data_IF_799346343644
#
_entry.id   IF_799346343644
#
_cell.length_a   1.000
_cell.length_b   1.000
_cell.length_c   1.000
_cell.angle_alpha   90.00
_cell.angle_beta   90.00
_cell.angle_gamma   90.00
#
_symmetry.space_group_name_H-M   'P 1'
#
loop_
_entity.id
_entity.type
_entity.pdbx_description
1 polymer ?
#
# COMPACT_ATOMS: atom_id res chain seq x y z
N UNK A 1 16.89 -5.92 4.90
CA UNK A 1 16.40 -6.15 5.94
C UNK A 1 15.56 -7.18 6.63
N UNK A 2 16.03 -8.68 6.63
CA UNK A 2 14.76 -9.48 7.32
C UNK A 2 14.89 -9.84 8.77
N UNK A 3 13.84 -8.53 9.00
CA UNK A 3 13.51 -8.23 10.39
C UNK A 3 12.49 -8.68 11.02
N UNK A 4 12.26 -9.48 11.53
CA UNK A 4 10.66 -10.08 12.49
C UNK A 4 9.77 -8.49 13.05
N UNK A 5 10.47 -7.16 12.80
CA UNK A 5 9.74 -6.13 13.91
C UNK A 5 8.41 -5.42 12.53
N UNK A 6 8.14 -5.99 11.43
CA UNK A 6 7.70 -5.41 10.18
C UNK A 6 6.79 -6.16 10.52
N UNK A 7 6.39 -7.97 10.53
CA UNK A 7 4.90 -8.43 10.78
C UNK A 7 4.39 -8.27 11.98
N UNK A 8 4.49 -6.97 12.70
CA UNK A 8 3.17 -6.84 14.16
C UNK A 8 2.90 -4.93 13.88
N UNK A 9 3.39 -4.65 12.51
CA UNK A 9 3.34 -3.36 12.43
C UNK A 9 2.09 -2.96 11.40
N UNK A 10 1.45 -2.26 12.28
CA UNK A 10 0.02 -1.79 11.90
C UNK A 10 0.18 -0.65 11.01
N UNK A 11 -0.34 -0.31 10.08
CA UNK A 11 -0.77 0.92 9.00
C UNK A 11 -2.08 1.24 9.02
N UNK A 12 -1.83 2.81 8.91
CA UNK A 12 -2.94 3.61 9.04
C UNK A 12 -2.99 4.30 7.16
N UNK A 13 -4.22 5.63 7.72
CA UNK A 13 -4.06 6.48 6.21
C UNK A 13 -2.97 7.08 6.00
N UNK A 14 -2.50 7.41 4.97
CA UNK A 14 -1.18 8.08 4.62
C UNK A 14 0.28 7.32 4.62
N UNK A 15 -0.08 6.14 4.90
CA UNK A 15 1.05 4.89 4.69
C UNK A 15 1.12 5.43 3.69
N UNK A 16 2.92 5.46 3.14
CA UNK A 16 3.26 5.53 1.58
C UNK A 16 4.19 4.21 1.64
N UNK A 17 4.11 3.28 0.87
CA UNK A 17 5.27 2.67 0.73
C UNK A 17 5.45 2.13 -0.70
N UNK A 18 6.43 2.15 -1.15
CA UNK A 18 7.12 1.46 -2.93
C UNK A 18 7.50 -0.03 -2.61
N UNK A 19 7.00 0.01 -4.24
CA UNK A 19 7.50 -1.96 -4.50
C UNK A 19 7.60 -1.47 -5.83
N UNK A 20 8.54 -2.70 -6.27
CA UNK A 20 8.36 -3.40 -7.75
C UNK A 20 7.81 -4.27 -8.05
N UNK A 21 7.19 -3.84 -8.86
CA UNK A 21 6.05 -5.15 -10.02
C UNK A 21 6.56 -4.76 -10.88
N UNK A 22 5.90 -6.13 -12.14
CA UNK A 22 6.24 -6.31 -13.34
C UNK A 22 4.79 -6.87 -14.12
N UNK A 23 4.48 -5.85 -14.80
CA UNK A 23 3.43 -5.80 -16.27
C UNK A 23 4.20 -6.25 -17.35
N UNK A 24 4.19 -5.83 -18.27
CA UNK A 24 5.41 -5.58 -19.30
C UNK A 24 6.84 -5.12 -19.16
N UNK A 25 7.10 -4.16 -18.62
CA UNK A 25 8.54 -3.51 -18.33
C UNK A 25 8.94 -3.71 -16.38
N UNK A 26 9.67 -3.97 -16.18
CA UNK A 26 9.97 -3.68 -14.64
C UNK A 26 9.52 -2.59 -13.98
N UNK A 27 8.61 -1.73 -13.24
CA UNK A 27 8.30 -0.31 -12.69
C UNK A 27 8.05 -0.95 -10.99
N UNK A 28 8.45 0.48 -10.77
CA UNK A 28 9.16 0.82 -9.45
C UNK A 28 8.28 2.14 -9.10
N UNK A 29 7.21 1.89 -8.35
CA UNK A 29 6.49 3.35 -7.84
C UNK A 29 6.35 3.12 -6.32
N UNK A 30 5.75 4.27 -6.00
CA UNK A 30 5.05 4.84 -4.64
C UNK A 30 3.58 4.66 -4.46
N UNK A 31 3.23 4.36 -3.59
CA UNK A 31 2.14 4.46 -3.25
C UNK A 31 1.48 5.16 -1.85
N UNK A 32 0.13 5.35 -1.68
CA UNK A 32 -0.61 5.49 -0.36
C UNK A 32 -1.69 4.61 -0.18
N UNK A 33 -1.70 4.40 0.96
CA UNK A 33 -3.13 3.78 1.62
C UNK A 33 -3.85 5.10 1.49
N UNK A 34 -5.43 5.32 0.73
CA UNK A 34 -6.44 6.25 0.97
C UNK A 34 -7.30 5.57 1.65
N UNK A 35 -7.72 6.92 2.04
CA UNK A 35 -9.44 6.17 2.44
C UNK A 35 -10.29 5.98 1.55
N UNK A 36 -11.27 4.94 1.74
CA UNK A 36 -11.94 4.79 0.60
C UNK A 36 -13.70 5.27 1.52
N UNK A 37 -14.01 6.11 0.42
CA UNK A 37 -15.79 6.46 1.60
C UNK A 37 -16.60 5.74 0.63
N UNK A 38 -16.46 4.83 0.06
CA UNK A 38 -17.13 3.99 -0.97
C UNK A 38 -17.10 2.38 -0.43
N UNK A 39 -18.51 1.47 -0.91
CA UNK A 39 -19.14 0.62 -1.02
C UNK A 39 -18.06 -0.76 0.47
N UNK A 40 -17.99 -0.49 1.67
CA UNK A 40 -17.62 -1.43 2.42
C UNK A 40 -16.45 -1.77 2.31
N UNK A 41 -15.41 -0.47 1.93
CA UNK A 41 -14.11 -0.61 1.44
C UNK A 41 -13.37 0.38 2.28
N UNK A 42 -12.40 0.06 3.19
CA UNK A 42 -11.67 0.86 4.41
C UNK A 42 -10.37 1.66 3.36
N UNK A 43 -9.46 0.68 3.09
CA UNK A 43 -8.81 1.16 2.23
C UNK A 43 -8.62 0.70 0.58
N UNK A 44 -8.16 2.12 -0.15
CA UNK A 44 -7.56 1.68 -1.61
C UNK A 44 -6.07 2.26 -2.05
N UNK A 45 -5.24 1.75 -2.43
CA UNK A 45 -4.46 1.61 -3.26
C UNK A 45 -4.20 2.61 -4.53
N UNK A 46 -3.32 4.18 -3.92
CA UNK A 46 -3.55 5.17 -5.28
C UNK A 46 -1.91 5.20 -5.30
N UNK A 47 -1.15 5.02 -6.73
CA UNK A 47 -0.08 5.51 -6.70
C UNK A 47 -0.04 7.14 -6.75
N UNK A 48 1.36 7.54 -6.27
CA UNK A 48 1.32 8.70 -6.19
C UNK A 48 2.61 9.44 -6.93
N UNK A 49 3.39 8.53 -7.67
CA UNK A 49 4.19 8.75 -8.81
C UNK A 49 4.15 7.73 -9.98
N UNK A 50 5.76 7.87 -11.14
CA UNK A 50 5.65 7.76 -12.43
C UNK A 50 4.37 7.97 -13.11
N UNK A 51 4.53 6.91 -14.46
CA UNK A 51 3.28 7.22 -15.06
C UNK A 51 1.86 6.71 -14.47
N UNK A 52 1.87 5.89 -13.61
CA UNK A 52 0.25 5.50 -13.23
C UNK A 52 -0.12 6.36 -12.08
N UNK A 53 0.53 7.63 -11.72
CA UNK A 53 0.20 8.54 -10.56
C UNK A 53 -1.05 9.00 -10.69
N UNK A 54 -1.86 8.68 -9.61
CA UNK A 54 -2.99 8.86 -9.40
C UNK A 54 -3.59 8.10 -9.78
N UNK A 55 -4.02 7.14 -10.21
CA UNK A 55 -4.05 5.86 -10.10
C UNK A 55 -4.94 5.03 -9.17
N UNK A 56 -5.38 4.47 -9.22
CA UNK A 56 -6.66 3.51 -8.26
C UNK A 56 -5.96 2.06 -8.61
N UNK A 57 -4.63 1.40 -7.97
CA UNK A 57 -4.62 0.67 -8.67
C UNK A 57 -5.34 -0.72 -7.95
N UNK A 58 -5.86 -0.56 -6.67
CA UNK A 58 -6.58 -1.68 -6.08
C UNK A 58 -7.16 -1.39 -4.80
N UNK A 59 -7.58 -2.56 -3.57
CA UNK A 59 -8.49 -2.32 -2.58
C UNK A 59 -8.26 -3.38 -1.92
N UNK A 60 -7.62 -2.87 -0.19
CA UNK A 60 -7.07 -4.22 0.69
C UNK A 60 -7.55 -4.45 1.55
N UNK A 61 -8.59 -3.72 2.40
CA UNK A 61 -9.55 -3.75 3.11
C UNK A 61 -11.34 -3.68 3.24
N UNK A 62 -12.03 -4.41 3.38
CA UNK A 62 -13.29 -4.62 3.54
C UNK A 62 -14.11 -4.57 5.17
N UNK A 63 -14.56 -3.11 4.67
CA UNK A 63 -15.13 -2.85 6.04
C UNK A 63 -15.85 -1.57 6.09
N UNK A 64 -16.76 -1.66 7.14
CA UNK A 64 -17.40 0.06 7.46
C UNK A 64 -16.67 0.92 7.97
N UNK A 65 -16.22 1.84 7.75
CA UNK A 65 -15.85 3.39 7.55
C UNK A 65 -15.99 3.57 9.56
N UNK A 66 -16.07 2.77 10.07
CA UNK A 66 -16.62 2.81 11.84
C UNK A 66 -15.63 2.86 12.51
N UNK A 67 -15.56 4.03 13.36
CA UNK A 67 -13.97 4.30 14.21
C UNK A 67 -13.20 3.28 14.77
N UNK A 68 -13.14 1.83 15.03
CA UNK A 68 -12.68 0.85 15.41
C UNK A 68 -12.13 0.15 14.34
N UNK A 69 -12.03 0.65 13.20
CA UNK A 69 -11.06 0.03 12.22
C UNK A 69 -10.41 0.76 11.18
N UNK A 70 -9.39 1.56 11.69
CA UNK A 70 -8.90 2.57 10.87
C UNK A 70 -7.65 2.21 9.95
N UNK A 71 -7.09 1.02 10.45
CA UNK A 71 -6.19 0.39 10.16
C UNK A 71 -5.71 -1.01 9.47
N UNK A 72 -4.23 -1.55 8.99
CA UNK A 72 -4.35 -2.84 8.42
C UNK A 72 -3.16 -3.14 8.99
N UNK A 73 -3.02 -4.41 9.01
CA UNK A 73 -1.69 -5.23 9.16
C UNK A 73 -0.98 -5.42 8.20
N UNK A 74 0.72 -5.68 8.47
CA UNK A 74 1.17 -5.67 7.53
C UNK A 74 0.97 -7.04 6.47
N UNK A 75 0.49 -7.97 7.19
CA UNK A 75 -0.10 -9.62 6.32
C UNK A 75 -0.76 -8.72 5.13
N UNK A 76 -2.03 -8.38 6.20
CA UNK A 76 -3.51 -7.19 5.35
C UNK A 76 -2.47 -6.53 4.07
N UNK A 77 -1.67 -5.76 4.19
CA UNK A 77 -0.73 -4.92 3.50
C UNK A 77 -0.67 -6.07 2.41
N UNK A 78 0.72 -7.33 2.77
CA UNK A 78 1.09 -7.70 1.80
C UNK A 78 0.03 -8.78 0.95
N UNK A 79 -0.93 -9.13 1.21
CA UNK A 79 -1.86 -9.66 0.34
C UNK A 79 -2.32 -8.33 0.18
N UNK A 80 -2.82 -7.54 0.06
CA UNK A 80 -3.41 -6.58 -0.44
C UNK A 80 -2.18 -6.32 -2.13
N UNK A 81 -0.90 -6.40 -1.96
CA UNK A 81 -0.59 -5.84 -2.59
C UNK A 81 -0.79 -7.53 -3.49
N UNK A 82 -0.18 -8.52 -3.28
CA UNK A 82 -0.16 -9.90 -4.07
C UNK A 82 -1.58 -10.03 -5.28
N UNK A 83 -2.45 -9.47 -4.54
CA UNK A 83 -3.75 -9.37 -4.95
C UNK A 83 -4.18 -8.32 -6.14
N UNK A 84 -3.36 -6.91 -6.11
CA UNK A 84 -3.59 -6.12 -6.67
C UNK A 84 -2.49 -6.03 -8.04
N UNK A 85 -1.35 -5.75 -7.43
CA UNK A 85 0.19 -6.38 -8.77
C UNK A 85 0.69 -7.49 -9.30
N UNK A 86 0.77 -7.58 -10.73
CA UNK A 86 0.89 -8.62 -11.51
C UNK A 86 2.55 -8.46 -10.82
N UNK A 87 2.77 -9.94 -10.40
CA UNK A 87 4.27 -10.32 -10.07
C UNK A 87 4.97 -9.21 -9.45
N UNK A 88 4.39 -8.87 -7.76
CA UNK A 88 4.89 -8.03 -7.26
C UNK A 88 6.37 -9.15 -6.59
N UNK A 89 7.45 -7.68 -6.40
CA UNK A 89 8.93 -8.02 -5.77
C UNK A 89 8.40 -7.84 -4.43
N UNK A 90 8.32 -8.87 -3.36
CA UNK A 90 7.82 -8.28 -1.59
C UNK A 90 9.39 -7.76 -1.40
N UNK A 91 10.46 -8.29 -1.86
CA UNK A 91 11.90 -8.10 -1.18
C UNK A 91 12.00 -6.22 -1.36
N UNK A 92 11.74 -6.09 -2.25
CA UNK A 92 11.51 -4.50 -2.49
C UNK A 92 10.39 -3.98 -1.87
N UNK A 93 9.48 -4.11 -1.41
CA UNK A 93 9.13 -3.83 -0.18
C UNK A 93 9.14 -2.41 0.35
N UNK A 94 9.45 -1.24 0.35
CA UNK A 94 9.45 -0.13 1.39
C UNK A 94 8.20 0.32 1.51
N UNK A 95 8.02 0.66 3.22
CA UNK A 95 7.48 1.61 4.04
C UNK A 95 7.64 2.85 4.38
N UNK A 96 7.56 3.87 4.11
CA UNK A 96 7.77 4.82 4.88
C UNK A 96 6.66 5.86 5.77
N UNK A 97 7.61 6.14 6.84
CA UNK A 97 6.20 7.18 7.30
C UNK A 97 6.33 8.76 7.31
N UNK A 98 5.11 8.85 7.36
CA UNK A 98 4.46 10.76 6.02
C UNK A 98 5.74 11.62 6.58
N UNK A 99 6.24 11.36 7.77
CA UNK A 99 7.40 12.44 7.95
C UNK A 99 8.74 12.36 6.78
N UNK A 100 8.67 11.18 6.75
CA UNK A 100 10.20 11.11 5.86
C UNK A 100 10.77 11.03 4.14
N UNK A 101 9.22 11.54 3.36
CA UNK A 101 9.40 11.79 2.32
C UNK A 101 10.07 12.67 1.61
N UNK A 102 11.62 12.21 1.13
CA UNK A 102 12.11 13.07 0.37
C UNK A 102 11.56 13.47 -1.26
N UNK A 103 10.85 14.29 -1.33
CA UNK A 103 11.15 14.39 -3.23
C UNK A 103 12.03 14.65 -3.39
N UNK A 104 13.04 13.52 -3.92
CA UNK A 104 14.15 14.30 -5.20
C UNK A 104 13.83 14.38 -6.77
#
# INVERSE_FOLDING_TARGET
MKDGKTENTIFYRGTIFTISYFWDRPERDSFILAECEGKNLLFQIICISGYNSGTVLGYIKKGALSSIQRAITYEELVEGIIHNFLNPDLSSLKIENEYNIKFE
#
